data_IF_209848921562
#
_entry.id   IF_209848921562
#
_cell.length_a   1.000
_cell.length_b   1.000
_cell.length_c   1.000
_cell.angle_alpha   90.00
_cell.angle_beta   90.00
_cell.angle_gamma   90.00
#
_symmetry.space_group_name_H-M   'P 1'
#
loop_
_entity.id
_entity.type
_entity.pdbx_description
1 polymer ?
#
# COMPACT_ATOMS: atom_id res chain seq x y z
N UNK A 1 40.20 34.70 18.86
CA UNK A 1 38.70 33.82 18.46
C UNK A 1 38.94 32.36 19.85
N UNK A 2 37.79 32.95 20.55
CA UNK A 2 37.83 31.96 21.72
C UNK A 2 37.76 30.34 21.68
N UNK A 3 38.31 29.83 22.55
CA UNK A 3 38.03 28.17 22.40
C UNK A 3 36.78 27.46 22.59
N UNK A 4 35.72 28.22 23.12
CA UNK A 4 34.56 28.59 23.64
C UNK A 4 33.93 28.25 21.92
N UNK A 5 33.81 29.10 21.15
CA UNK A 5 33.65 29.62 19.88
C UNK A 5 33.58 28.42 18.85
N UNK A 6 34.73 27.44 19.10
CA UNK A 6 35.47 26.50 18.55
C UNK A 6 35.02 25.33 18.37
N UNK A 7 34.58 24.98 20.14
CA UNK A 7 33.80 23.58 20.83
C UNK A 7 32.11 23.90 20.21
N UNK A 8 31.45 25.07 20.30
CA UNK A 8 30.38 25.02 19.46
C UNK A 8 30.44 25.09 18.07
N UNK A 9 30.95 25.00 17.12
CA UNK A 9 31.15 25.17 16.36
C UNK A 9 31.01 23.76 15.74
N UNK A 10 31.83 23.21 16.30
CA UNK A 10 32.30 21.58 16.42
C UNK A 10 31.15 20.96 16.54
N UNK A 11 29.94 21.30 17.69
CA UNK A 11 29.18 20.68 18.38
C UNK A 11 27.35 20.49 17.20
N UNK A 12 27.62 21.65 17.08
CA UNK A 12 26.41 22.25 15.58
C UNK A 12 26.57 21.30 14.52
N UNK A 13 27.91 20.81 13.94
CA UNK A 13 28.09 20.52 12.56
C UNK A 13 28.48 18.89 12.56
N UNK A 14 28.37 18.12 14.64
CA UNK A 14 28.73 16.75 14.53
C UNK A 14 26.94 16.19 14.75
N UNK A 15 25.91 17.49 15.53
CA UNK A 15 24.73 17.13 15.37
C UNK A 15 23.57 17.32 14.09
N UNK A 16 24.46 18.43 13.16
CA UNK A 16 23.87 18.59 11.74
C UNK A 16 23.99 17.28 11.11
N UNK A 17 25.63 16.26 11.18
CA UNK A 17 25.62 15.24 9.93
C UNK A 17 25.49 14.37 10.82
N UNK A 18 24.96 13.88 11.94
CA UNK A 18 24.45 13.09 12.55
C UNK A 18 22.74 12.81 12.41
N UNK A 19 22.38 14.06 12.33
CA UNK A 19 20.90 13.98 11.84
C UNK A 19 20.89 13.62 10.13
N UNK A 20 21.33 14.14 9.19
CA UNK A 20 21.52 13.86 8.50
C UNK A 20 21.68 12.13 8.01
N UNK A 21 23.04 11.80 8.91
CA UNK A 21 23.07 10.40 8.70
C UNK A 21 22.07 9.54 9.25
N UNK A 22 21.29 9.75 10.28
CA UNK A 22 20.14 9.21 10.92
C UNK A 22 18.87 9.24 9.69
N UNK A 23 18.73 10.52 8.83
CA UNK A 23 17.82 10.55 7.93
C UNK A 23 17.90 9.79 6.61
N UNK A 24 19.21 9.37 6.24
CA UNK A 24 19.92 9.02 5.41
C UNK A 24 19.65 7.19 5.66
N UNK A 25 20.35 6.95 7.25
CA UNK A 25 20.14 5.53 7.57
C UNK A 25 18.62 4.90 7.51
N UNK A 26 17.76 5.93 8.01
CA UNK A 26 15.86 5.22 8.19
C UNK A 26 15.25 5.47 6.93
N UNK A 27 16.10 5.87 5.97
CA UNK A 27 15.80 5.94 4.38
C UNK A 27 16.49 4.56 3.78
N UNK A 28 17.67 4.21 4.26
CA UNK A 28 18.15 3.27 3.70
C UNK A 28 17.68 1.88 4.65
N UNK A 29 16.71 1.11 4.01
CA UNK A 29 16.25 -0.21 2.99
C UNK A 29 16.82 -1.07 4.06
N UNK A 30 16.12 -2.20 5.07
CA UNK A 30 16.10 -3.17 5.65
C UNK A 30 17.56 -3.73 4.41
N UNK A 31 18.63 -4.30 4.89
CA UNK A 31 20.00 -4.71 4.75
C UNK A 31 19.44 -6.41 3.96
N UNK A 32 19.38 -6.36 3.06
CA UNK A 32 18.92 -8.21 2.60
C UNK A 32 17.54 -7.81 1.81
N UNK A 33 17.02 -6.98 1.18
CA UNK A 33 15.77 -6.95 0.44
C UNK A 33 16.04 -6.77 -1.16
N UNK A 34 16.21 -8.05 -1.70
CA UNK A 34 16.61 -8.48 -3.36
C UNK A 34 14.90 -8.04 -4.17
N UNK A 35 14.36 -7.36 -3.59
CA UNK A 35 12.50 -7.80 -4.24
C UNK A 35 13.25 -7.10 -5.49
N UNK A 36 13.13 -7.14 -7.09
CA UNK A 36 13.29 -6.21 -8.39
C UNK A 36 11.74 -5.53 -8.63
N UNK A 37 12.36 -4.47 -8.77
CA UNK A 37 11.39 -3.67 -9.21
C UNK A 37 10.51 -4.36 -10.04
N UNK A 38 8.78 -5.19 -9.85
CA UNK A 38 7.80 -5.45 -10.40
C UNK A 38 7.70 -4.51 -12.31
N UNK A 39 8.07 -5.95 -12.90
CA UNK A 39 7.79 -4.84 -14.74
C UNK A 39 6.26 -4.99 -14.46
N UNK A 40 5.86 -3.47 -14.70
CA UNK A 40 4.48 -3.55 -15.00
C UNK A 40 3.94 -4.42 -16.53
N UNK A 41 2.83 -5.11 -16.22
CA UNK A 41 2.54 -5.94 -17.45
C UNK A 41 1.52 -5.09 -17.93
N UNK A 42 1.71 -3.78 -18.39
CA UNK A 42 0.55 -3.09 -18.82
C UNK A 42 -0.53 -3.25 -20.04
N UNK A 43 -1.42 -3.27 -19.93
CA UNK A 43 -2.87 -3.66 -20.73
C UNK A 43 -2.84 -2.33 -21.74
N UNK A 44 -3.35 -2.42 -22.94
CA UNK A 44 -3.19 -1.40 -24.32
C UNK A 44 -3.64 -0.03 -23.58
N UNK A 45 -4.66 -0.17 -23.01
CA UNK A 45 -5.56 1.10 -22.61
C UNK A 45 -4.93 1.78 -21.83
N UNK A 46 -4.18 1.22 -20.95
CA UNK A 46 -2.87 2.00 -19.76
C UNK A 46 -1.88 2.57 -20.56
N UNK A 47 -1.50 1.68 -21.25
CA UNK A 47 -0.42 2.21 -22.89
C UNK A 47 -0.51 3.44 -23.36
N UNK A 48 -2.38 3.73 -23.48
CA UNK A 48 -3.13 4.88 -24.33
C UNK A 48 -2.91 5.58 -23.32
N UNK A 49 -3.09 5.92 -22.29
CA UNK A 49 -3.15 6.82 -21.43
C UNK A 49 -1.51 7.73 -20.92
N UNK A 50 -0.99 6.73 -20.45
CA UNK A 50 0.29 6.49 -19.95
C UNK A 50 0.71 6.84 -18.78
N UNK A 51 1.63 7.22 -18.19
CA UNK A 51 1.72 7.14 -16.61
C UNK A 51 2.20 6.19 -15.87
N UNK A 52 1.39 5.19 -16.13
CA UNK A 52 1.69 3.35 -15.58
C UNK A 52 2.64 2.67 -15.79
N UNK A 53 3.64 3.83 -16.96
CA UNK A 53 4.38 2.67 -16.99
C UNK A 53 5.74 3.31 -15.85
N UNK A 54 5.84 4.19 -15.11
CA UNK A 54 6.56 5.13 -14.44
C UNK A 54 6.23 4.58 -12.94
N UNK A 55 7.15 4.55 -11.70
CA UNK A 55 7.08 4.41 -10.50
C UNK A 55 6.21 5.63 -9.61
N UNK A 56 6.27 5.07 -8.61
CA UNK A 56 4.99 5.99 -7.93
C UNK A 56 5.76 5.72 -6.36
N UNK A 57 5.83 7.18 -5.41
CA UNK A 57 6.01 7.41 -4.58
C UNK A 57 5.43 6.53 -3.53
N UNK A 58 5.72 5.73 -3.17
CA UNK A 58 4.55 4.36 -2.33
C UNK A 58 4.13 5.64 -0.99
N UNK A 59 4.43 6.48 -0.06
CA UNK A 59 4.27 7.71 0.65
C UNK A 59 3.47 8.68 0.43
N UNK A 60 3.11 8.90 -0.70
CA UNK A 60 2.62 9.67 -1.77
C UNK A 60 0.99 9.29 -1.58
N UNK A 61 -0.03 8.74 -0.95
CA UNK A 61 -0.62 8.62 -1.38
C UNK A 61 -1.88 9.57 -1.68
N UNK A 62 -2.35 10.44 -2.03
CA UNK A 62 -2.55 11.76 -3.31
C UNK A 62 -2.45 10.87 -4.22
N UNK A 63 -0.92 10.23 -4.68
CA UNK A 63 -0.75 10.12 -6.52
C UNK A 63 -1.50 8.68 -6.49
N UNK A 64 -1.07 8.06 -5.36
CA UNK A 64 -1.49 7.25 -5.97
C UNK A 64 -3.32 6.22 -5.59
N UNK A 65 -3.84 7.39 -4.76
CA UNK A 65 -5.66 7.38 -4.94
C UNK A 65 -5.79 7.94 -6.23
N UNK A 66 -4.95 8.81 -6.98
CA UNK A 66 -5.73 9.37 -8.55
C UNK A 66 -4.79 8.40 -9.33
N UNK A 67 -3.72 7.88 -9.42
CA UNK A 67 -3.68 6.94 -10.17
C UNK A 67 -4.45 5.98 -10.30
N UNK A 68 -4.58 5.79 -8.94
CA UNK A 68 -6.00 4.39 -8.84
C UNK A 68 -7.01 4.28 -9.60
N UNK A 69 -7.65 5.61 -9.47
CA UNK A 69 -8.90 5.92 -10.21
C UNK A 69 -8.95 6.65 -11.57
N UNK A 70 -7.35 6.77 -12.19
CA UNK A 70 -7.41 6.60 -13.56
C UNK A 70 -7.48 5.28 -14.21
N UNK A 71 -6.27 4.50 -13.53
CA UNK A 71 -6.28 2.97 -13.68
C UNK A 71 -7.78 2.15 -13.60
N UNK A 72 -8.83 2.37 -12.79
CA UNK A 72 -9.95 2.00 -12.54
C UNK A 72 -11.04 2.23 -14.02
N UNK A 73 -11.07 3.53 -14.45
CA UNK A 73 -12.11 4.31 -15.12
C UNK A 73 -11.30 3.87 -16.72
N UNK A 74 -9.76 3.67 -16.65
CA UNK A 74 -9.61 3.33 -18.09
C UNK A 74 -9.97 1.71 -18.72
N UNK A 75 -9.54 0.84 -17.57
CA UNK A 75 -9.75 -0.56 -17.64
C UNK A 75 -11.30 -1.25 -17.40
N UNK A 76 -12.37 -0.55 -16.68
CA UNK A 76 -13.86 -1.31 -15.86
C UNK A 76 -14.53 0.03 -16.22
N UNK A 77 -15.94 0.33 -17.15
CA UNK A 77 -16.24 1.53 -17.48
C UNK A 77 -17.64 1.50 -15.94
N UNK A 78 -17.52 0.40 -15.42
CA UNK A 78 -18.75 0.26 -14.35
C UNK A 78 -17.92 1.12 -13.21
N UNK A 79 -16.45 1.28 -12.86
CA UNK A 79 -15.40 1.87 -12.54
C UNK A 79 -15.91 3.46 -12.28
N UNK A 80 -16.05 4.32 -13.35
CA UNK A 80 -16.26 5.31 -14.22
C UNK A 80 -16.54 6.19 -12.63
N UNK A 81 -16.27 7.17 -12.03
CA UNK A 81 -17.05 7.87 -10.90
C UNK A 81 -16.76 7.52 -9.78
N UNK A 82 -16.03 6.61 -9.59
CA UNK A 82 -15.83 5.76 -8.39
C UNK A 82 -15.03 6.62 -7.58
N UNK A 83 -14.73 6.60 -6.26
CA UNK A 83 -13.93 7.79 -5.33
C UNK A 83 -13.12 6.69 -5.40
N UNK A 84 -11.73 7.13 -5.25
CA UNK A 84 -10.43 6.16 -4.49
C UNK A 84 -10.68 6.34 -3.00
N UNK A 85 -10.60 5.89 -2.01
CA UNK A 85 -10.09 5.58 -0.49
C UNK A 85 -9.01 5.50 -0.55
N UNK A 86 -8.46 5.78 0.95
CA UNK A 86 -6.74 5.66 1.50
C UNK A 86 -5.89 4.29 1.32
N UNK A 87 -4.98 4.49 1.04
CA UNK A 87 -4.07 3.27 0.36
C UNK A 87 -4.13 2.36 1.54
N UNK A 88 -4.16 1.02 1.36
CA UNK A 88 -3.81 0.43 2.46
C UNK A 88 -2.50 -0.60 2.20
N UNK A 89 -1.57 -0.97 2.74
CA UNK A 89 -0.37 -1.63 2.89
C UNK A 89 -1.04 -2.89 2.83
N UNK A 90 -0.24 -4.41 2.45
CA UNK A 90 -0.54 -5.29 2.78
C UNK A 90 0.94 -6.19 2.16
N UNK A 91 1.28 -6.90 3.36
CA UNK A 91 3.08 -7.39 3.24
C UNK A 91 2.72 -8.94 2.76
N UNK A 92 3.67 -9.25 1.57
CA UNK A 92 4.40 -10.24 1.46
C UNK A 92 4.34 -11.17 2.67
N UNK A 93 4.11 -12.26 2.48
CA UNK A 93 4.29 -13.77 3.68
C UNK A 93 5.78 -14.00 3.02
N UNK A 94 6.07 -14.13 1.76
CA UNK A 94 7.75 -14.67 1.27
C UNK A 94 8.15 -13.34 1.36
N UNK A 95 9.50 -13.98 1.61
CA UNK A 95 10.85 -12.82 0.80
C UNK A 95 11.10 -12.40 -0.51
N UNK A 96 10.72 -13.29 -1.17
CA UNK A 96 10.55 -13.22 -2.63
C UNK A 96 9.56 -12.07 -3.34
N UNK A 97 8.60 -12.17 -2.70
CA UNK A 97 7.47 -11.23 -2.86
C UNK A 97 7.38 -9.82 -2.37
N UNK A 98 6.99 -9.16 -3.48
CA UNK A 98 7.00 -7.24 -3.27
C UNK A 98 5.80 -7.37 -2.17
N UNK A 99 5.64 -6.61 -1.36
CA UNK A 99 4.85 -6.05 -0.31
C UNK A 99 3.45 -5.19 -1.94
N UNK A 100 2.84 -5.17 -1.34
CA UNK A 100 1.68 -4.45 -1.83
C UNK A 100 0.59 -3.10 -1.16
N UNK A 101 -0.01 -2.17 -2.27
CA UNK A 101 -0.27 -1.50 -1.59
C UNK A 101 -1.70 -1.15 -2.34
N UNK A 102 -3.43 -1.45 -1.84
CA UNK A 102 -4.07 -1.53 -2.47
C UNK A 102 -4.72 -0.13 -1.94
N UNK A 103 -5.34 0.50 -3.21
CA UNK A 103 -6.30 1.13 -3.03
C UNK A 103 -7.67 0.92 -3.14
N UNK A 104 -8.54 0.78 -2.31
CA UNK A 104 -10.11 0.70 -2.51
C UNK A 104 -11.02 1.97 -2.96
N UNK A 105 -11.99 1.96 -3.96
CA UNK A 105 -12.49 2.15 -4.61
C UNK A 105 -14.54 2.55 -4.52
N UNK A 106 -14.80 3.61 -4.12
CA UNK A 106 -16.19 3.13 -3.69
C UNK A 106 -17.19 3.90 -5.26
N UNK A 107 -17.82 3.06 -5.03
CA UNK A 107 -19.19 3.33 -5.73
C UNK A 107 -20.34 4.38 -5.64
N UNK A 108 -21.26 4.34 -6.54
CA UNK A 108 -22.37 5.35 -5.95
C UNK A 108 -23.07 4.61 -5.10
N UNK A 109 -23.87 5.72 -4.34
CA UNK A 109 -24.59 5.39 -3.54
C UNK A 109 -25.72 4.55 -3.94
N UNK A 110 -25.78 3.72 -3.27
CA UNK A 110 -27.16 2.86 -3.75
C UNK A 110 -28.40 3.19 -2.86
N UNK A 111 -29.28 2.73 -3.72
CA UNK A 111 -31.04 3.48 -2.92
C UNK A 111 -31.45 3.48 -1.81
N UNK A 112 -30.19 2.39 -1.14
CA UNK A 112 -30.54 1.80 0.57
C UNK A 112 -29.16 3.01 1.12
N UNK A 113 -28.61 3.85 0.52
CA UNK A 113 -28.17 4.36 1.24
C UNK A 113 -26.57 4.14 1.98
N UNK A 114 -26.58 3.12 0.71
CA UNK A 114 -24.76 2.52 1.22
C UNK A 114 -23.78 2.54 0.22
N UNK A 115 -22.76 3.36 0.28
CA UNK A 115 -21.63 3.37 -0.63
C UNK A 115 -20.68 2.32 -0.48
N UNK A 116 -21.14 0.80 -1.65
CA UNK A 116 -20.30 -0.06 -1.71
C UNK A 116 -18.67 0.04 -2.23
N UNK A 117 -18.40 -0.92 -1.56
CA UNK A 117 -16.38 -1.21 -2.28
C UNK A 117 -17.15 -1.28 -4.00
N UNK A 118 -16.51 -0.47 -4.67
CA UNK A 118 -16.67 -0.98 -6.01
C UNK A 118 -15.77 -1.85 -6.92
N UNK A 119 -14.67 -1.45 -6.72
CA UNK A 119 -13.25 -2.04 -7.04
C UNK A 119 -11.79 -2.21 -5.93
N UNK A 120 -10.77 -2.39 -6.13
CA UNK A 120 -9.68 -2.45 -5.64
C UNK A 120 -8.50 -2.04 -6.48
N UNK A 121 -7.68 -1.52 -6.40
CA UNK A 121 -6.12 -1.40 -7.61
C UNK A 121 -5.50 -1.84 -6.26
N UNK A 122 -4.02 -2.94 -7.44
CA UNK A 122 -3.40 -3.07 -6.55
C UNK A 122 -2.06 -2.15 -7.19
N UNK A 123 -0.89 -1.64 -6.24
CA UNK A 123 0.45 -1.21 -6.66
C UNK A 123 1.16 -2.33 -6.03
N UNK A 124 1.93 -2.89 -6.34
CA UNK A 124 2.90 -3.77 -6.04
C UNK A 124 4.53 -2.62 -5.23
N UNK A 125 4.72 -2.94 -4.06
CA UNK A 125 6.22 -2.37 -3.43
C UNK A 125 7.17 -2.86 -4.11
N UNK A 126 8.08 -1.94 -4.65
CA UNK A 126 10.02 -2.29 -4.43
C UNK A 126 10.53 -2.32 -2.86
N UNK A 127 11.97 -2.78 -2.64
CA UNK A 127 12.58 -2.30 -1.25
C UNK A 127 12.71 -1.09 -1.47
N UNK A 128 12.65 -0.06 -2.76
CA UNK A 128 13.18 1.27 -2.76
C UNK A 128 11.81 1.81 -2.50
N UNK A 129 10.48 1.58 -1.74
CA UNK A 129 9.53 2.15 -1.54
C UNK A 129 9.09 3.24 -2.71
N UNK A 130 9.36 2.16 -3.55
CA UNK A 130 8.99 2.54 -5.13
C UNK A 130 7.61 1.82 -5.29
N UNK A 131 6.32 2.24 -6.25
CA UNK A 131 5.35 1.50 -6.12
C UNK A 131 5.04 1.68 -7.63
N UNK A 132 4.22 0.29 -8.31
CA UNK A 132 4.52 -0.26 -9.65
C UNK A 132 2.61 -0.44 -10.00
N UNK A 133 1.92 0.00 -10.56
CA UNK A 133 0.59 -0.52 -11.17
C UNK A 133 0.30 -2.17 -11.34
N UNK A 134 -0.46 -2.83 -10.57
CA UNK A 134 -0.01 -4.40 -10.92
C UNK A 134 -1.55 -4.43 -11.52
N UNK A 135 -2.89 -4.35 -11.09
CA UNK A 135 -3.88 -5.20 -11.92
C UNK A 135 -4.69 -3.84 -10.62
N UNK A 136 -6.35 -4.05 -11.49
CA UNK A 136 -7.47 -4.20 -11.02
C UNK A 136 -8.41 -4.66 -11.22
N UNK A 137 -9.26 -5.13 -9.45
CA UNK A 137 -10.33 -5.75 -9.55
C UNK A 137 -11.78 -4.90 -9.80
N UNK A 138 -12.64 -5.43 -10.16
CA UNK A 138 -13.99 -4.48 -10.30
C UNK A 138 -14.98 -5.63 -9.41
N UNK A 139 -15.50 -5.10 -8.45
CA UNK A 139 -16.21 -5.70 -7.23
C UNK A 139 -17.73 -5.45 -7.39
N UNK A 140 -17.81 -4.17 -8.85
CA UNK A 140 -19.48 -3.39 -8.47
C UNK A 140 -20.07 -4.23 -9.03
N UNK A 141 -20.04 -5.43 -9.63
CA UNK A 141 -21.11 -6.67 -10.61
C UNK A 141 -21.08 -7.60 -9.46
N UNK A 142 -20.34 -7.51 -8.23
CA UNK A 142 -20.58 -8.24 -7.20
C UNK A 142 -21.75 -8.49 -6.57
N UNK A 143 -22.17 -9.71 -6.30
CA UNK A 143 -23.84 -9.99 -6.00
C UNK A 143 -24.17 -9.36 -4.55
N UNK A 144 -23.18 -9.41 -3.77
CA UNK A 144 -22.94 -8.70 -2.61
C UNK A 144 -21.44 -8.41 -2.55
N UNK A 145 -21.25 -7.06 -3.06
CA UNK A 145 -20.38 -5.84 -2.81
C UNK A 145 -19.95 -5.71 -1.35
N UNK A 146 -18.45 -5.45 -1.06
CA UNK A 146 -18.24 -5.69 0.24
C UNK A 146 -18.52 -3.88 0.66
N UNK A 147 -18.82 -4.30 1.98
CA UNK A 147 -19.05 -2.88 2.49
C UNK A 147 -17.65 -1.82 2.66
N UNK A 148 -16.27 -2.82 2.85
CA UNK A 148 -14.77 -2.04 2.82
C UNK A 148 -13.94 -3.03 2.55
N UNK A 149 -12.57 -2.57 2.41
CA UNK A 149 -11.85 -3.40 2.13
C UNK A 149 -10.66 -2.65 3.64
N UNK A 150 -9.90 -3.58 4.13
CA UNK A 150 -10.58 -5.37 3.96
C UNK A 150 -11.85 -5.71 4.92
N UNK A 151 -12.35 -6.67 4.37
CA UNK A 151 -14.17 -6.48 4.97
C UNK A 151 -13.81 -6.80 6.98
N UNK A 152 -13.04 -7.53 6.86
CA UNK A 152 -12.88 -7.73 8.54
C UNK A 152 -11.73 -6.40 9.07
N UNK A 153 -12.44 -5.98 9.85
CA UNK A 153 -11.52 -4.79 10.40
C UNK A 153 -9.91 -5.17 11.45
N UNK A 154 -8.72 -3.97 11.76
CA UNK A 154 -7.69 -4.56 12.11
C UNK A 154 -8.81 -4.90 13.64
N UNK A 155 -9.48 -3.89 14.19
CA UNK A 155 -10.05 -4.22 15.63
C UNK A 155 -10.99 -5.72 16.01
N UNK A 156 -11.90 -5.99 14.42
CA UNK A 156 -12.30 -7.03 14.87
C UNK A 156 -11.64 -8.38 14.51
N UNK A 157 -10.34 -8.32 13.61
CA UNK A 157 -9.36 -9.20 13.63
C UNK A 157 -8.71 -9.39 15.14
N UNK A 158 -7.94 -8.22 15.56
CA UNK A 158 -7.57 -8.54 16.78
C UNK A 158 -8.32 -8.99 18.17
N UNK A 159 -9.35 -8.73 17.84
CA UNK A 159 -10.53 -9.60 18.96
C UNK A 159 -10.39 -11.23 18.93
N UNK A 160 -10.39 -11.14 17.23
CA UNK A 160 -10.67 -12.51 17.05
C UNK A 160 -9.44 -13.71 17.52
N UNK A 161 -8.13 -13.15 16.90
CA UNK A 161 -7.49 -13.74 17.20
C UNK A 161 -6.29 -13.42 19.02
N UNK A 162 -7.25 -12.81 19.39
CA UNK A 162 -6.89 -12.47 20.73
C UNK A 162 -5.80 -11.94 21.58
N UNK A 163 -5.33 -10.84 20.66
CA UNK A 163 -4.04 -9.83 20.38
C UNK A 163 -4.23 -8.77 19.40
N UNK A 164 -3.41 -7.86 19.86
CA UNK A 164 -3.32 -6.35 19.39
C UNK A 164 -2.09 -6.62 18.08
N UNK A 165 -1.23 -7.06 18.52
CA UNK A 165 0.13 -7.78 17.76
C UNK A 165 -0.30 -8.23 16.24
N UNK A 166 -0.75 -7.91 15.44
CA UNK A 166 -1.40 -8.17 14.39
C UNK A 166 -0.80 -7.57 12.80
N UNK A 167 -0.54 -8.32 12.04
CA UNK A 167 -0.32 -7.37 10.69
C UNK A 167 -0.79 -8.13 9.22
N UNK A 168 -1.83 -7.60 8.44
CA UNK A 168 -1.87 -7.99 7.11
C UNK A 168 -1.14 -8.57 6.36
N UNK A 169 -0.96 -9.58 6.13
CA UNK A 169 -0.22 -10.22 4.70
C UNK A 169 -0.77 -10.85 3.56
N UNK A 170 -0.32 -11.34 2.61
CA UNK A 170 -0.63 -12.13 1.88
C UNK A 170 0.25 -13.32 1.21
N UNK A 171 -0.23 -14.46 0.68
CA UNK A 171 0.71 -15.26 -0.15
C UNK A 171 0.85 -14.64 -1.41
N UNK A 172 -0.20 -15.40 -2.29
CA UNK A 172 -0.38 -14.91 -3.60
C UNK A 172 -0.78 -13.97 -4.03
N UNK A 173 -2.07 -13.73 -3.97
CA UNK A 173 -2.96 -12.57 -3.97
C UNK A 173 -3.44 -11.25 -3.13
N UNK A 174 -2.70 -10.06 -3.58
CA UNK A 174 -2.58 -9.13 -2.46
C UNK A 174 -4.56 -8.97 -2.65
N UNK A 175 -5.44 -9.15 -3.08
CA UNK A 175 -6.63 -8.87 -2.93
C UNK A 175 -7.65 -9.64 -1.82
N UNK A 176 -6.92 -10.47 -1.55
CA UNK A 176 -6.96 -11.96 -0.60
C UNK A 176 -6.42 -11.60 0.33
N UNK A 177 -5.88 -10.75 1.76
CA UNK A 177 -5.06 -11.14 2.63
C UNK A 177 -5.65 -11.87 3.33
N UNK A 178 -5.25 -11.73 4.70
CA UNK A 178 -5.19 -12.75 5.86
C UNK A 178 -4.55 -11.54 6.74
N UNK A 179 -5.19 -11.54 7.87
CA UNK A 179 -4.48 -11.02 9.65
C UNK A 179 -3.95 -12.11 10.03
N UNK A 180 -2.09 -11.82 10.19
CA UNK A 180 -1.87 -13.06 10.93
C UNK A 180 -0.89 -11.93 12.31
N UNK A 181 -0.84 -12.99 13.44
CA UNK A 181 -0.25 -12.45 14.51
C UNK A 181 0.98 -12.63 14.79
N UNK A 182 1.30 -11.60 15.06
CA UNK A 182 3.14 -11.26 15.16
C UNK A 182 4.05 -12.31 15.90
N UNK A 183 2.90 -12.62 17.00
CA UNK A 183 3.17 -14.20 18.32
C UNK A 183 3.42 -15.38 17.49
N UNK A 184 4.62 -16.31 18.01
CA UNK A 184 4.84 -17.61 17.50
C UNK A 184 4.20 -18.63 18.80
N UNK A 185 3.20 -19.74 18.14
CA UNK A 185 3.04 -20.01 16.97
C UNK A 185 2.17 -18.81 16.04
N UNK A 186 2.68 -18.53 15.00
CA UNK A 186 1.77 -17.62 13.85
C UNK A 186 -0.10 -18.39 13.98
N UNK A 187 -0.88 -17.35 13.73
CA UNK A 187 -2.16 -17.77 14.02
C UNK A 187 -2.93 -16.96 12.50
N UNK A 188 -3.34 -17.69 12.22
CA UNK A 188 -3.96 -16.43 10.60
C UNK A 188 -5.56 -16.10 10.87
N UNK A 189 -6.46 -15.16 10.31
CA UNK A 189 -7.67 -14.90 9.91
C UNK A 189 -7.50 -14.85 8.54
N UNK A 190 -8.65 -14.91 7.63
CA UNK A 190 -9.13 -13.90 6.73
C UNK A 190 -9.77 -12.90 6.45
N UNK A 191 -8.82 -12.01 5.89
CA UNK A 191 -9.70 -10.55 6.09
C UNK A 191 -10.25 -10.13 5.07
N UNK A 192 -10.50 -10.85 3.83
CA UNK A 192 -11.63 -10.96 2.74
C UNK A 192 -12.31 -12.14 3.03
#
# INVERSE_FOLDING_TARGET
>A
MTLRGRLTALAVGVVLLSSTALVVLVRSHTPGCTVLAPRPSLPPQLRAVGDFDQTYDVSNSPALEDAAGRAASSLHGDLIGAVPEQPIRVAATEATSSDAVVVPLRGHTTAQGVTPLAGLVVFLQDCQGNAYFASVEDDASAQQAPSQFPTVSQGQASARLGTAAIRLVYVSDPLRPEWVTTSSPPQSLLAR
#
